data_IF_449372888077
#
_entry.id   IF_449372888077
#
_cell.length_a   1.000
_cell.length_b   1.000
_cell.length_c   1.000
_cell.angle_alpha   90.00
_cell.angle_beta   90.00
_cell.angle_gamma   90.00
#
_symmetry.space_group_name_H-M   'P 1'
#
loop_
_entity.id
_entity.type
_entity.pdbx_description
1 polymer ?
#
# COMPACT_ATOMS: atom_id res chain seq x y z
N UNK A 1 6.65 4.21 -20.04
CA UNK A 1 7.40 4.29 -19.11
C UNK A 1 6.55 4.16 -17.78
N UNK A 2 6.98 2.60 -17.34
CA UNK A 2 5.91 2.49 -16.10
C UNK A 2 6.31 3.17 -14.84
N UNK A 3 4.69 3.89 -14.56
CA UNK A 3 4.83 4.32 -13.10
C UNK A 3 5.08 3.09 -12.21
N UNK A 4 6.10 3.71 -11.55
CA UNK A 4 6.10 2.46 -10.24
C UNK A 4 4.96 2.99 -8.99
N UNK A 5 3.93 2.68 -8.81
CA UNK A 5 3.44 2.89 -7.20
C UNK A 5 4.14 1.38 -6.24
N UNK A 6 4.52 2.55 -5.29
CA UNK A 6 4.87 2.12 -4.06
C UNK A 6 3.80 1.90 -3.01
N UNK A 7 3.38 0.66 -2.02
CA UNK A 7 2.31 0.82 -1.19
C UNK A 7 3.19 0.58 0.36
N UNK A 8 2.49 1.33 0.75
CA UNK A 8 3.02 1.59 2.02
C UNK A 8 1.87 1.40 3.48
N UNK A 9 2.39 0.70 4.20
CA UNK A 9 1.66 0.45 5.45
C UNK A 9 0.79 1.97 6.39
N UNK A 10 -0.61 1.84 6.00
CA UNK A 10 -1.51 2.72 7.18
C UNK A 10 -0.37 3.19 8.84
N UNK A 11 -0.20 1.91 9.63
CA UNK A 11 -0.50 1.95 10.10
C UNK A 11 1.51 1.94 10.72
N UNK A 12 2.24 1.67 9.98
CA UNK A 12 4.21 1.63 10.50
C UNK A 12 4.98 2.44 9.72
N UNK A 13 4.18 3.09 8.47
CA UNK A 13 4.47 3.77 6.95
C UNK A 13 5.27 2.89 6.65
N UNK A 14 5.65 1.44 6.74
CA UNK A 14 6.58 1.16 5.73
C UNK A 14 6.44 -0.19 4.82
N UNK A 15 6.94 -0.04 3.56
CA UNK A 15 6.42 -0.50 2.66
C UNK A 15 5.74 -1.98 3.02
N UNK A 16 4.79 -2.74 2.11
CA UNK A 16 4.12 -3.26 2.03
C UNK A 16 4.26 -4.10 0.75
N UNK A 17 3.95 -5.52 1.17
CA UNK A 17 4.41 -6.65 0.21
C UNK A 17 3.49 -7.35 -0.43
N UNK A 18 2.73 -7.85 -1.31
CA UNK A 18 1.41 -8.13 -1.84
C UNK A 18 1.11 -9.22 -1.17
N UNK A 19 -0.33 -9.21 -0.92
CA UNK A 19 -0.38 -10.38 -0.08
C UNK A 19 -0.84 -11.99 -0.51
N UNK A 20 -0.82 -12.82 -0.13
CA UNK A 20 -1.11 -14.35 -0.58
C UNK A 20 -2.58 -14.68 -0.11
N UNK A 21 -3.40 -13.86 0.40
CA UNK A 21 -4.74 -14.28 0.56
C UNK A 21 -6.12 -13.36 0.18
N UNK A 22 -6.94 -14.46 -0.20
CA UNK A 22 -7.83 -14.28 -1.29
C UNK A 22 -8.76 -12.96 -0.65
N UNK A 23 -8.77 -11.74 -1.48
CA UNK A 23 -9.76 -10.67 -1.07
C UNK A 23 -8.67 -9.73 -0.42
N UNK A 24 -7.35 -9.65 -0.21
CA UNK A 24 -6.62 -8.99 0.42
C UNK A 24 -5.84 -8.39 -1.08
N UNK A 25 -5.34 -7.49 -0.89
CA UNK A 25 -4.10 -7.08 -2.12
C UNK A 25 -2.55 -7.07 -1.26
N UNK A 26 -2.46 -6.82 0.08
CA UNK A 26 -0.61 -6.46 0.57
C UNK A 26 -1.06 -6.76 1.95
N UNK A 27 -0.15 -6.68 2.35
CA UNK A 27 0.49 -7.56 3.54
C UNK A 27 1.61 -6.62 4.34
N UNK A 28 1.49 -6.25 5.38
CA UNK A 28 2.46 -5.66 6.20
C UNK A 28 3.24 -6.64 7.00
N UNK A 29 4.53 -7.41 6.69
CA UNK A 29 4.78 -8.53 7.68
C UNK A 29 5.52 -7.97 9.24
N UNK A 30 5.50 -6.77 9.31
CA UNK A 30 5.74 -5.60 10.85
C UNK A 30 4.53 -5.87 11.95
N UNK A 31 3.21 -5.68 10.97
CA UNK A 31 1.92 -5.21 12.11
C UNK A 31 1.75 -6.33 11.85
N UNK A 32 1.52 -7.45 11.30
CA UNK A 32 1.01 -8.89 10.64
C UNK A 32 -0.33 -8.47 10.25
N UNK A 33 -0.81 -6.97 9.76
CA UNK A 33 -2.35 -7.36 9.55
C UNK A 33 -2.05 -6.70 7.56
N UNK A 34 -3.13 -7.20 7.06
CA UNK A 34 -3.59 -7.73 5.44
C UNK A 34 -3.90 -6.38 4.90
N UNK A 35 -3.96 -5.64 3.92
CA UNK A 35 -4.80 -4.35 3.66
C UNK A 35 -5.35 -4.76 2.06
N UNK A 36 -6.50 -3.90 1.54
CA UNK A 36 -7.03 -3.69 0.39
C UNK A 36 -6.33 -2.33 -0.42
N UNK A 37 -6.29 -2.14 -1.46
CA UNK A 37 -5.51 -1.39 -2.16
C UNK A 37 -6.33 0.07 -1.50
N UNK A 38 -8.00 0.12 -1.44
CA UNK A 38 -8.10 1.33 -0.74
C UNK A 38 -7.35 1.68 0.43
N UNK A 39 -7.27 0.53 1.37
CA UNK A 39 -6.60 1.49 3.01
C UNK A 39 -5.28 1.15 3.00
N UNK A 40 -4.56 1.00 2.05
CA UNK A 40 -2.63 1.62 1.75
C UNK A 40 -2.36 3.05 1.08
N UNK A 41 -1.30 3.63 1.78
CA UNK A 41 -1.06 4.79 1.42
C UNK A 41 0.11 4.32 0.16
N UNK A 42 -0.41 4.84 -0.98
CA UNK A 42 0.24 4.69 -2.25
C UNK A 42 0.76 6.08 -2.45
N UNK A 43 2.22 5.51 -2.80
CA UNK A 43 3.26 6.85 -3.11
C UNK A 43 3.49 6.57 -5.08
N UNK A 44 3.17 7.28 -5.85
CA UNK A 44 3.41 7.47 -6.81
C UNK A 44 4.62 8.98 -7.40
N UNK A 45 6.06 8.38 -8.46
CA UNK A 45 7.10 9.50 -8.86
C UNK A 45 6.15 10.18 -9.55
N UNK A 46 5.19 10.27 -10.00
CA UNK A 46 4.56 11.60 -10.23
C UNK A 46 3.42 12.12 -9.28
N UNK A 47 3.40 13.15 -8.83
CA UNK A 47 2.47 13.47 -7.70
C UNK A 47 2.22 13.29 -6.85
N UNK A 48 1.78 14.27 -5.74
CA UNK A 48 1.43 14.40 -4.46
C UNK A 48 0.08 14.32 -4.62
N UNK A 49 -0.76 13.28 -5.44
CA UNK A 49 -1.74 13.49 -5.15
C UNK A 49 -2.53 12.59 -3.76
N UNK A 50 -2.20 13.82 -3.11
CA UNK A 50 -3.76 13.30 -1.58
C UNK A 50 -4.77 12.56 -2.06
N UNK A 51 -5.07 11.35 -1.79
CA UNK A 51 -6.30 10.69 -1.98
C UNK A 51 -6.73 10.96 -0.24
N UNK A 52 -7.67 12.34 -0.35
CA UNK A 52 -8.50 12.51 0.50
C UNK A 52 -9.72 12.29 0.58
N UNK A 53 -10.43 11.38 1.32
CA UNK A 53 -11.54 10.88 1.84
C UNK A 53 -12.31 10.66 1.23
#
# INVERSE_FOLDING_TARGET
>A
MDMKKEYYCPICGRMLIKSEIEGYSFQCSYCDEDFTESEVIIKTEENNEKTEK
#
